data_IF_120814235906
#
_entry.id   IF_120814235906
#
_cell.length_a   1.000
_cell.length_b   1.000
_cell.length_c   1.000
_cell.angle_alpha   90.00
_cell.angle_beta   90.00
_cell.angle_gamma   90.00
#
_symmetry.space_group_name_H-M   'P 1'
#
loop_
_entity.id
_entity.type
_entity.pdbx_description
1 polymer ?
#
# COMPACT_ATOMS: atom_id res chain seq x y z
N UNK A 1 32.37 30.94 -1.21
CA UNK A 1 31.62 32.11 -0.20
C UNK A 1 31.02 31.51 1.42
N UNK A 2 32.85 32.08 1.76
CA UNK A 2 33.01 31.51 3.21
C UNK A 2 32.24 32.56 4.12
N UNK A 3 31.04 32.79 4.57
CA UNK A 3 30.64 33.08 6.20
C UNK A 3 31.99 32.52 6.83
N UNK A 4 32.66 33.61 7.63
CA UNK A 4 33.18 33.53 8.74
C UNK A 4 32.07 33.24 9.71
N UNK A 5 32.30 32.29 10.62
CA UNK A 5 31.62 32.62 11.80
C UNK A 5 32.08 33.82 12.27
N UNK A 6 31.04 34.43 12.60
CA UNK A 6 31.80 36.33 13.67
C UNK A 6 31.71 35.97 14.99
N UNK A 7 33.04 35.75 14.91
CA UNK A 7 33.48 35.46 16.25
C UNK A 7 33.33 36.58 17.41
N UNK A 8 32.75 37.74 16.89
CA UNK A 8 32.47 38.87 17.83
C UNK A 8 30.88 38.00 18.78
N UNK A 9 30.21 37.70 18.00
CA UNK A 9 29.10 36.73 18.86
C UNK A 9 29.22 35.59 19.87
N UNK A 10 30.72 35.35 19.48
CA UNK A 10 30.92 34.23 20.19
C UNK A 10 31.73 34.53 21.66
N UNK A 11 32.77 35.68 21.13
CA UNK A 11 32.96 36.27 22.63
C UNK A 11 31.85 36.53 23.38
N UNK A 12 30.42 37.22 23.03
CA UNK A 12 29.23 37.46 24.25
C UNK A 12 28.54 36.55 24.73
N UNK A 13 28.63 35.51 24.36
CA UNK A 13 28.02 33.86 24.91
C UNK A 13 28.88 33.77 26.16
N UNK A 14 27.76 33.22 26.86
CA UNK A 14 28.19 32.58 28.74
C UNK A 14 29.44 31.39 28.40
N UNK A 15 30.49 31.85 28.95
CA UNK A 15 31.23 30.33 28.94
C UNK A 15 30.88 29.16 28.92
N UNK A 16 30.16 28.53 29.78
CA UNK A 16 29.38 27.21 28.97
C UNK A 16 29.15 26.83 28.08
N UNK A 17 28.62 28.01 27.37
CA UNK A 17 27.94 27.97 25.45
C UNK A 17 29.10 28.19 24.66
N UNK A 18 30.39 28.78 25.07
CA UNK A 18 31.56 28.77 24.49
C UNK A 18 32.15 27.58 24.51
N UNK A 19 32.11 26.89 25.62
CA UNK A 19 32.58 25.63 25.94
C UNK A 19 32.11 24.44 24.97
N UNK A 20 30.92 24.02 24.89
CA UNK A 20 29.94 23.38 24.62
C UNK A 20 30.20 23.67 23.14
N UNK A 21 29.85 24.96 22.79
CA UNK A 21 29.96 25.02 20.75
C UNK A 21 31.57 25.06 20.62
N UNK A 22 32.33 24.97 21.23
CA UNK A 22 33.83 24.26 20.71
C UNK A 22 33.80 23.31 20.92
N UNK A 23 33.22 22.33 21.81
CA UNK A 23 33.31 20.50 21.84
C UNK A 23 32.37 20.31 20.70
N UNK A 24 31.54 20.89 20.20
CA UNK A 24 30.42 20.62 18.96
C UNK A 24 31.37 21.10 17.57
N UNK A 25 31.97 21.95 17.71
CA UNK A 25 33.05 22.44 16.33
C UNK A 25 34.14 20.90 16.58
N UNK A 26 34.93 20.62 17.29
CA UNK A 26 36.04 19.84 17.60
C UNK A 26 35.21 18.19 17.41
N UNK A 27 34.07 17.64 17.94
CA UNK A 27 33.59 16.89 17.69
C UNK A 27 33.00 16.40 16.13
N UNK A 28 32.18 17.73 15.59
CA UNK A 28 32.48 17.68 13.90
C UNK A 28 33.54 17.27 13.16
N UNK A 29 34.37 18.08 13.59
CA UNK A 29 35.80 17.80 13.04
C UNK A 29 36.64 16.49 12.85
N UNK A 30 36.52 15.56 14.01
CA UNK A 30 36.71 14.47 14.81
C UNK A 30 35.49 13.24 13.92
N UNK A 31 34.58 13.65 13.83
CA UNK A 31 33.81 12.89 13.11
C UNK A 31 33.71 13.29 11.45
N UNK A 32 34.06 14.16 10.70
CA UNK A 32 34.51 14.35 9.41
C UNK A 32 36.01 13.82 9.08
N UNK A 33 37.06 13.69 9.77
CA UNK A 33 38.32 13.10 10.01
C UNK A 33 37.72 11.74 9.72
N UNK A 34 36.98 11.21 10.89
CA UNK A 34 36.72 9.83 10.85
C UNK A 34 36.00 9.30 9.48
N UNK A 35 35.39 10.01 9.29
CA UNK A 35 34.49 9.68 7.93
C UNK A 35 35.34 9.66 6.60
N UNK A 36 36.80 10.81 7.03
CA UNK A 36 37.37 10.23 5.50
C UNK A 36 38.43 9.13 5.40
N UNK A 37 38.57 8.24 6.77
CA UNK A 37 39.04 7.06 6.95
C UNK A 37 38.07 5.77 6.52
N UNK A 38 38.91 5.82 5.25
CA UNK A 38 38.23 4.58 4.37
C UNK A 38 37.88 3.38 5.01
N UNK A 39 38.56 2.98 6.40
CA UNK A 39 37.94 1.92 6.79
C UNK A 39 36.92 2.01 8.08
N UNK A 40 36.66 3.12 8.84
CA UNK A 40 35.46 3.88 9.02
C UNK A 40 34.43 3.96 8.10
N UNK A 41 34.50 4.76 7.55
CA UNK A 41 33.59 4.56 6.28
C UNK A 41 32.90 3.25 5.27
N UNK A 42 33.82 2.29 5.65
CA UNK A 42 33.32 0.82 5.29
C UNK A 42 32.66 0.06 6.68
N UNK A 43 33.18 0.35 7.36
CA UNK A 43 32.83 0.24 8.68
C UNK A 43 31.06 0.31 9.46
N UNK A 44 31.16 2.03 8.90
CA UNK A 44 29.86 2.38 9.00
C UNK A 44 28.99 2.07 7.21
N UNK A 45 29.44 2.33 6.32
CA UNK A 45 28.75 1.42 5.15
C UNK A 45 28.63 0.03 5.73
N UNK A 46 29.12 -1.22 6.55
CA UNK A 46 28.92 -2.44 6.45
C UNK A 46 28.21 -2.37 7.71
N UNK A 47 28.14 -1.35 8.76
CA UNK A 47 27.05 -1.33 10.11
C UNK A 47 25.64 -0.45 9.56
N UNK A 48 25.52 0.41 8.73
CA UNK A 48 24.29 0.94 8.43
C UNK A 48 23.64 -0.12 6.84
N UNK A 49 24.22 -0.48 6.00
CA UNK A 49 24.48 -1.48 5.27
C UNK A 49 23.76 -2.86 5.81
N UNK A 50 23.97 -3.41 7.08
CA UNK A 50 23.43 -4.19 7.68
C UNK A 50 22.00 -3.86 8.47
N UNK A 51 22.16 -2.63 9.58
CA UNK A 51 21.13 -2.27 9.81
C UNK A 51 19.90 -1.82 8.48
N UNK A 52 20.07 -1.67 7.22
CA UNK A 52 19.09 -1.74 5.99
C UNK A 52 18.52 -3.59 5.30
N UNK A 53 19.88 -4.07 5.70
CA UNK A 53 19.53 -5.58 5.58
C UNK A 53 18.94 -6.20 6.24
N UNK A 54 19.00 -5.92 7.80
CA UNK A 54 18.28 -6.45 8.85
C UNK A 54 16.80 -5.93 8.69
N UNK A 55 16.17 -5.77 7.75
CA UNK A 55 14.63 -5.81 7.77
C UNK A 55 14.09 -7.21 8.31
N UNK A 56 13.24 -6.57 9.65
CA UNK A 56 12.99 -7.73 10.40
C UNK A 56 11.69 -8.28 9.78
N UNK A 57 10.72 -9.82 10.13
CA UNK A 57 9.50 -9.70 9.93
C UNK A 57 8.71 -8.86 10.63
N UNK A 58 9.29 -7.85 11.09
CA UNK A 58 8.25 -6.85 11.99
C UNK A 58 8.11 -5.68 10.70
N UNK A 59 9.44 -5.44 10.04
CA UNK A 59 9.20 -4.28 8.89
C UNK A 59 8.49 -4.70 7.72
N UNK A 60 7.97 -6.01 7.28
CA UNK A 60 7.70 -6.04 6.70
C UNK A 60 5.59 -5.80 6.92
N UNK A 61 5.45 -6.25 8.24
CA UNK A 61 3.76 -6.04 8.91
C UNK A 61 3.70 -4.29 9.45
N UNK A 62 5.27 -3.13 9.15
CA UNK A 62 5.26 -2.16 9.18
C UNK A 62 5.21 -1.12 7.90
N UNK A 63 4.70 -1.93 6.76
CA UNK A 63 4.76 -1.57 5.50
C UNK A 63 3.00 -0.42 5.85
N UNK A 64 3.35 0.66 5.23
CA UNK A 64 2.13 1.62 4.64
C UNK A 64 0.63 0.99 4.73
N UNK A 65 0.72 -0.14 3.48
CA UNK A 65 -0.54 -0.96 3.25
C UNK A 65 -1.21 -0.81 4.40
N UNK A 66 -0.70 -2.00 5.69
CA UNK A 66 -1.35 -2.42 6.47
C UNK A 66 -1.94 -0.81 7.81
N UNK A 67 -1.44 -0.32 8.15
CA UNK A 67 -2.11 0.91 8.49
C UNK A 67 -2.65 1.78 7.82
N UNK A 68 -2.73 2.50 6.49
CA UNK A 68 -3.44 3.35 5.71
C UNK A 68 -4.95 2.19 5.18
N UNK A 69 -5.31 0.99 6.29
CA UNK A 69 -6.32 0.19 5.87
C UNK A 69 -7.38 1.68 6.98
N UNK A 70 -7.11 1.72 7.92
CA UNK A 70 -8.07 2.89 8.34
C UNK A 70 -8.17 4.34 7.74
N UNK A 71 -6.94 4.90 7.07
CA UNK A 71 -7.11 5.80 6.52
C UNK A 71 -8.21 5.57 4.67
N UNK A 72 -8.01 4.61 4.20
CA UNK A 72 -8.86 4.52 3.11
C UNK A 72 -10.46 4.25 3.37
N UNK A 73 -10.34 3.28 3.99
CA UNK A 73 -12.10 3.32 5.60
C UNK A 73 -12.28 4.19 5.19
N UNK A 74 -12.09 5.20 6.09
CA UNK A 74 -12.18 6.48 6.67
C UNK A 74 -12.40 7.58 4.83
N UNK A 75 -11.52 7.50 3.96
CA UNK A 75 -12.23 8.31 3.08
C UNK A 75 -13.18 7.51 1.87
N UNK A 76 -13.65 6.43 2.13
CA UNK A 76 -14.77 5.69 2.01
C UNK A 76 -16.40 6.43 2.07
N UNK A 77 -16.59 6.79 3.76
CA UNK A 77 -17.07 7.61 4.28
C UNK A 77 -17.68 9.14 3.47
N UNK A 78 -16.12 9.44 2.75
CA UNK A 78 -16.58 11.13 2.07
C UNK A 78 -16.69 10.89 0.60
N UNK A 79 -17.05 9.46 0.24
CA UNK A 79 -17.48 8.97 -1.29
C UNK A 79 -18.82 9.53 -0.87
N UNK A 80 -19.11 10.69 -1.92
CA UNK A 80 -20.76 10.65 -2.10
C UNK A 80 -20.93 10.36 -3.57
N UNK A 81 -21.55 9.11 -4.39
CA UNK A 81 -21.90 9.35 -5.67
C UNK A 81 -23.48 10.41 -5.54
N UNK A 82 -23.73 11.12 -6.93
CA UNK A 82 -25.11 11.78 -6.70
C UNK A 82 -26.48 10.42 -6.95
N UNK A 83 -27.04 10.36 -5.39
CA UNK A 83 -27.96 9.39 -4.95
C UNK A 83 -27.47 8.10 -4.14
N UNK A 84 -28.22 8.54 -3.03
CA UNK A 84 -27.85 7.37 -1.78
C UNK A 84 -27.85 6.58 -1.99
N UNK A 85 -28.62 5.52 -2.62
CA UNK A 85 -28.72 4.22 -2.70
C UNK A 85 -27.70 3.76 -3.87
N UNK A 86 -27.08 4.58 -4.33
CA UNK A 86 -25.62 4.54 -5.54
C UNK A 86 -24.62 4.34 -4.61
N UNK A 87 -24.54 5.16 -3.60
CA UNK A 87 -23.33 5.29 -2.72
C UNK A 87 -23.50 3.98 -2.04
N UNK A 88 -24.13 3.75 -1.40
CA UNK A 88 -24.13 2.52 -0.53
C UNK A 88 -24.12 1.62 -1.51
N UNK A 89 -23.76 0.88 -2.52
CA UNK A 89 -23.64 0.02 -3.36
C UNK A 89 -22.32 0.08 -3.64
N UNK A 90 -21.47 1.22 -4.15
CA UNK A 90 -20.01 1.35 -4.52
C UNK A 90 -19.33 1.13 -3.11
N UNK A 91 -20.05 2.09 -1.72
CA UNK A 91 -18.78 1.66 -0.55
C UNK A 91 -18.98 0.25 -0.42
N UNK A 92 -19.68 -0.67 -0.59
CA UNK A 92 -19.55 -1.76 -0.06
C UNK A 92 -18.46 -2.45 -1.03
N UNK A 93 -19.06 -2.57 -1.89
CA UNK A 93 -17.59 -2.67 -3.37
C UNK A 93 -16.26 -2.67 -2.73
N UNK A 94 -16.28 -1.27 -2.58
CA UNK A 94 -15.17 -1.05 -2.58
C UNK A 94 -13.90 -0.76 -0.92
N UNK A 95 -15.26 -1.03 0.22
CA UNK A 95 -14.91 -1.71 1.34
C UNK A 95 -14.09 -2.81 1.67
N UNK A 96 -15.17 -3.98 0.61
CA UNK A 96 -14.88 -5.37 0.85
C UNK A 96 -13.32 -5.24 0.02
N UNK A 97 -13.30 -4.77 -1.47
CA UNK A 97 -11.81 -4.76 -1.70
C UNK A 97 -11.07 -4.60 -0.88
N UNK A 98 -11.37 -3.74 0.05
CA UNK A 98 -9.90 -2.79 0.91
C UNK A 98 -9.52 -3.71 1.85
N UNK A 99 -11.03 -3.99 2.28
CA UNK A 99 -10.59 -5.58 3.55
C UNK A 99 -10.11 -6.45 3.00
N UNK A 100 -10.52 -6.86 2.33
CA UNK A 100 -10.16 -8.37 1.86
C UNK A 100 -8.55 -8.20 0.86
N UNK A 101 -8.08 -7.05 0.70
CA UNK A 101 -7.06 -7.18 -0.26
C UNK A 101 -5.88 -6.96 1.49
N UNK A 102 -6.15 -6.13 2.23
CA UNK A 102 -5.36 -5.94 3.54
C UNK A 102 -5.60 -6.98 4.61
N UNK A 103 -6.14 -6.99 4.47
CA UNK A 103 -6.36 -8.64 5.87
C UNK A 103 -6.03 -9.75 5.09
N UNK A 104 -6.09 -10.12 4.27
CA UNK A 104 -5.68 -11.30 3.72
C UNK A 104 -4.04 -11.03 3.33
N UNK A 105 -3.46 -10.07 3.08
CA UNK A 105 -2.22 -10.05 2.81
C UNK A 105 -1.65 -9.83 3.63
N UNK A 106 -2.37 -9.07 5.05
CA UNK A 106 -1.61 -8.94 6.31
C UNK A 106 -1.61 -10.63 6.83
N UNK A 107 -2.56 -11.97 6.95
CA UNK A 107 -2.64 -12.68 7.13
C UNK A 107 -1.92 -13.49 6.46
N UNK A 108 -1.17 -13.41 5.57
CA UNK A 108 -0.08 -14.20 4.57
C UNK A 108 1.03 -13.71 4.79
N UNK A 109 1.36 -12.61 5.01
CA UNK A 109 3.03 -12.02 5.41
C UNK A 109 3.15 -12.60 7.10
N UNK A 110 1.87 -12.52 7.66
CA UNK A 110 2.19 -12.83 8.78
C UNK A 110 2.28 -14.36 9.57
N UNK A 111 1.47 -15.13 8.56
CA UNK A 111 1.79 -16.73 8.61
C UNK A 111 2.96 -17.35 7.46
N UNK A 112 3.16 -16.81 6.65
CA UNK A 112 4.57 -16.97 5.48
C UNK A 112 6.00 -16.95 6.34
N UNK A 113 6.97 -18.50 6.21
CA UNK A 113 8.20 -18.15 5.94
C UNK A 113 9.18 -17.89 4.78
N UNK A 114 8.14 -16.33 4.46
CA UNK A 114 8.84 -16.16 3.06
C UNK A 114 10.56 -16.19 2.81
N UNK A 115 11.10 -16.21 3.85
CA UNK A 115 12.81 -15.91 3.94
C UNK A 115 13.28 -17.47 3.18
N UNK A 116 12.34 -18.64 3.64
CA UNK A 116 13.05 -19.66 3.24
C UNK A 116 12.56 -20.49 2.09
N UNK A 117 11.84 -19.45 1.37
CA UNK A 117 11.14 -19.46 -0.41
C UNK A 117 12.22 -19.09 -1.22
N UNK A 118 12.14 -20.32 -2.15
CA UNK A 118 12.38 -19.25 -3.48
C UNK A 118 11.72 -18.66 -4.33
N UNK A 119 12.59 -17.88 -5.08
CA UNK A 119 11.71 -16.69 -5.71
C UNK A 119 10.13 -17.08 -6.62
N UNK A 120 10.74 -18.29 -7.17
CA UNK A 120 9.62 -18.86 -7.66
C UNK A 120 7.85 -19.28 -6.84
N UNK A 121 8.57 -20.31 -5.14
CA UNK A 121 7.54 -20.29 -4.43
C UNK A 121 7.12 -19.17 -3.89
N UNK A 122 7.88 -18.01 -3.55
CA UNK A 122 7.22 -16.75 -3.65
C UNK A 122 5.80 -15.98 -4.85
N UNK A 123 6.84 -16.35 -6.38
CA UNK A 123 5.81 -16.01 -6.74
C UNK A 123 4.55 -17.13 -7.05
N UNK A 124 4.31 -17.96 -6.81
CA UNK A 124 3.48 -18.97 -6.59
C UNK A 124 2.60 -18.29 -5.53
N UNK A 125 3.30 -18.21 -4.18
CA UNK A 125 2.36 -17.70 -3.31
C UNK A 125 1.41 -16.56 -3.51
N UNK A 126 2.15 -15.67 -4.14
CA UNK A 126 1.80 -14.21 -4.42
C UNK A 126 0.59 -14.68 -5.32
N UNK A 127 0.44 -15.04 -6.10
CA UNK A 127 -0.60 -15.34 -7.18
C UNK A 127 -1.77 -15.96 -6.92
N UNK A 128 -1.40 -17.14 -5.59
CA UNK A 128 -2.62 -17.55 -4.64
C UNK A 128 -3.11 -16.56 -3.87
N UNK A 129 -2.45 -15.88 -3.17
CA UNK A 129 -3.03 -14.72 -2.66
C UNK A 129 -3.99 -13.66 -3.61
N UNK A 130 -3.26 -13.02 -4.34
CA UNK A 130 -4.23 -12.11 -4.99
C UNK A 130 -5.40 -13.07 -5.66
N UNK A 131 -5.54 -14.62 -5.64
CA UNK A 131 -6.86 -15.08 -6.54
C UNK A 131 -7.45 -15.23 -5.34
N UNK A 132 -7.10 -15.31 -4.24
CA UNK A 132 -7.96 -15.61 -2.95
C UNK A 132 -8.60 -14.32 -2.14
N UNK A 133 -7.67 -13.39 -2.66
CA UNK A 133 -8.22 -11.72 -2.43
C UNK A 133 -9.57 -11.55 -3.27
N UNK A 134 -9.34 -11.54 -4.81
CA UNK A 134 -10.49 -11.89 -5.72
C UNK A 134 -11.81 -12.61 -5.29
N UNK A 135 -11.46 -13.87 -5.38
CA UNK A 135 -12.53 -15.06 -5.04
C UNK A 135 -13.52 -14.39 -3.60
N UNK A 136 -12.55 -13.79 -2.25
CA UNK A 136 -13.09 -13.28 -0.97
C UNK A 136 -14.17 -12.39 -1.52
N UNK A 137 -13.53 -11.04 -1.94
CA UNK A 137 -14.61 -9.45 -2.09
C UNK A 137 -15.15 -9.92 -2.87
N UNK A 138 -15.29 -10.71 -4.46
CA UNK A 138 -16.73 -11.05 -4.91
C UNK A 138 -17.59 -11.68 -4.21
N UNK A 139 -16.86 -12.41 -3.11
CA UNK A 139 -18.20 -12.91 -2.45
C UNK A 139 -18.43 -12.44 -1.51
N UNK A 140 -18.04 -11.72 -0.81
CA UNK A 140 -18.69 -10.74 0.02
C UNK A 140 -19.29 -9.93 -0.03
N UNK A 141 -18.90 -9.20 -1.31
CA UNK A 141 -20.18 -8.13 -2.54
C UNK A 141 -21.37 -8.62 -1.90
N UNK A 142 -21.25 -9.77 -2.98
CA UNK A 142 -22.17 -10.33 -3.53
C UNK A 142 -23.18 -10.76 -2.05
N UNK A 143 -22.75 -11.48 -1.14
CA UNK A 143 -23.74 -11.26 0.20
C UNK A 143 -24.22 -10.39 0.86
N UNK A 144 -23.45 -9.31 0.71
CA UNK A 144 -23.88 -8.07 1.30
C UNK A 144 -24.98 -7.16 0.51
N UNK A 145 -24.51 -7.65 -1.13
CA UNK A 145 -26.01 -6.93 -1.59
C UNK A 145 -27.19 -7.76 -1.77
N UNK A 146 -27.77 -8.96 -1.58
CA UNK A 146 -28.29 -9.59 -0.94
C UNK A 146 -29.07 -9.56 0.23
N UNK A 147 -28.17 -9.23 1.04
CA UNK A 147 -28.50 -9.35 2.93
C UNK A 147 -29.28 -7.85 2.56
N UNK A 148 -28.83 -6.63 1.48
CA UNK A 148 -29.81 -5.15 1.69
C UNK A 148 -30.83 -5.33 0.69
N UNK A 149 -30.58 -5.78 -0.27
CA UNK A 149 -32.06 -5.28 -1.54
C UNK A 149 -32.72 -6.56 -1.80
N UNK A 150 -32.56 -7.77 -0.79
CA UNK A 150 -33.22 -9.25 -0.92
C UNK A 150 -32.44 -10.23 -1.96
N UNK A 151 -32.80 -11.17 -2.09
CA UNK A 151 -31.81 -12.94 -2.30
C UNK A 151 -31.66 -12.14 -4.41
N UNK A 152 -32.99 -12.03 -4.74
CA UNK A 152 -32.83 -11.96 -6.72
C UNK A 152 -32.18 -10.04 -6.76
N UNK A 153 -33.17 -9.10 -5.97
CA UNK A 153 -32.75 -7.97 -6.64
C UNK A 153 -31.16 -7.62 -5.80
N UNK A 154 -30.46 -8.02 -5.25
CA UNK A 154 -29.31 -8.03 -4.97
C UNK A 154 -28.41 -8.56 -6.16
N UNK A 155 -28.80 -9.82 -6.13
CA UNK A 155 -27.70 -10.76 -7.11
C UNK A 155 -27.88 -9.93 -8.35
N UNK A 156 -29.18 -8.91 -8.98
CA UNK A 156 -28.75 -8.65 -10.29
C UNK A 156 -28.15 -7.31 -10.08
N UNK A 157 -28.37 -6.65 -8.77
CA UNK A 157 -27.38 -5.25 -9.07
C UNK A 157 -25.91 -5.88 -8.45
N UNK A 158 -25.63 -6.89 -8.40
CA UNK A 158 -24.04 -7.64 -8.00
C UNK A 158 -23.56 -7.66 -9.47
N UNK A 159 -24.18 -8.54 -10.18
CA UNK A 159 -23.89 -8.58 -11.70
C UNK A 159 -23.92 -7.21 -12.82
N UNK A 160 -25.02 -6.21 -12.39
CA UNK A 160 -25.18 -5.07 -12.95
C UNK A 160 -23.36 -4.28 -13.05
N UNK A 161 -22.97 -4.21 -11.31
CA UNK A 161 -22.45 -3.27 -10.92
C UNK A 161 -20.80 -3.94 -11.48
N UNK A 162 -20.87 -5.20 -11.35
CA UNK A 162 -19.28 -5.98 -11.10
C UNK A 162 -19.27 -6.69 -12.66
N UNK A 163 -20.07 -7.28 -13.04
CA UNK A 163 -20.13 -8.20 -14.43
C UNK A 163 -20.24 -7.59 -15.53
N UNK A 164 -21.22 -6.31 -15.55
CA UNK A 164 -21.68 -5.91 -16.37
C UNK A 164 -20.85 -5.35 -17.59
N UNK A 165 -20.98 -5.28 -18.72
CA UNK A 165 -20.14 -4.82 -20.13
C UNK A 165 -19.55 -3.17 -19.42
N UNK A 166 -20.22 -2.69 -18.66
CA UNK A 166 -19.74 -1.57 -18.05
C UNK A 166 -18.93 -1.48 -16.64
N UNK A 167 -19.60 -2.21 -16.00
CA UNK A 167 -19.06 -2.67 -14.62
C UNK A 167 -17.81 -2.89 -14.16
N UNK A 168 -17.47 -2.90 -13.14
CA UNK A 168 -16.29 -2.54 -12.17
C UNK A 168 -15.17 -3.85 -13.11
N UNK A 169 -15.71 -4.76 -13.29
CA UNK A 169 -14.66 -5.81 -13.77
C UNK A 169 -14.19 -5.62 -15.23
N UNK A 170 -14.73 -4.98 -16.19
CA UNK A 170 -14.32 -4.49 -17.27
C UNK A 170 -12.64 -3.72 -16.73
N UNK A 171 -12.84 -2.72 -15.90
CA UNK A 171 -11.63 -1.51 -15.94
C UNK A 171 -11.19 -2.19 -14.48
N UNK A 172 -11.30 -3.35 -13.96
CA UNK A 172 -10.43 -3.97 -13.35
C UNK A 172 -9.70 -4.84 -14.14
N UNK A 173 -10.07 -5.47 -15.06
CA UNK A 173 -8.75 -6.51 -16.35
C UNK A 173 -7.80 -5.89 -16.55
N UNK A 174 -7.55 -4.76 -16.63
CA UNK A 174 -6.26 -3.75 -16.93
C UNK A 174 -5.74 -3.90 -16.19
N UNK A 175 -6.32 -3.14 -14.46
CA UNK A 175 -5.07 -3.08 -13.62
C UNK A 175 -4.86 -4.70 -12.87
N UNK A 176 -5.74 -5.69 -13.08
CA UNK A 176 -4.88 -6.98 -12.66
C UNK A 176 -3.48 -7.40 -13.78
N UNK A 177 -3.87 -6.91 -15.07
CA UNK A 177 -2.60 -7.11 -15.81
C UNK A 177 -1.20 -6.37 -15.53
N UNK A 178 -1.62 -5.32 -14.95
CA UNK A 178 -0.75 -4.24 -14.74
C UNK A 178 -0.06 -4.41 -13.41
N UNK A 179 -0.23 -5.16 -12.51
CA UNK A 179 0.09 -5.37 -11.13
C UNK A 179 0.85 -7.03 -11.63
N UNK A 180 0.26 -7.80 -12.03
CA UNK A 180 0.66 -9.09 -12.60
C UNK A 180 2.29 -9.19 -13.31
N UNK A 181 2.28 -8.01 -14.17
CA UNK A 181 3.21 -7.67 -14.97
C UNK A 181 4.53 -7.13 -14.30
N UNK A 182 4.06 -5.74 -13.00
CA UNK A 182 4.91 -5.64 -12.06
C UNK A 182 5.48 -6.56 -11.11
N UNK A 183 4.74 -7.45 -10.46
CA UNK A 183 5.20 -8.41 -9.60
C UNK A 183 6.00 -9.16 -10.69
N UNK A 184 5.68 -9.65 -11.75
CA UNK A 184 6.96 -10.66 -12.12
C UNK A 184 7.99 -9.94 -12.98
N UNK A 185 8.09 -8.64 -12.69
CA UNK A 185 9.11 -7.75 -13.16
C UNK A 185 10.17 -7.81 -12.13
N UNK A 186 9.57 -7.33 -10.67
CA UNK A 186 10.04 -7.43 -9.77
C UNK A 186 10.77 -8.68 -9.19
N UNK A 187 9.70 -9.72 -9.75
CA UNK A 187 10.09 -11.48 -8.95
C UNK A 187 11.31 -12.03 -9.93
N UNK A 188 11.48 -11.37 -11.57
CA UNK A 188 12.69 -11.56 -12.78
C UNK A 188 13.74 -10.72 -12.45
N UNK A 189 13.46 -9.49 -11.98
CA UNK A 189 14.72 -8.45 -11.70
C UNK A 189 15.71 -9.62 -10.33
N UNK A 190 16.85 -9.89 -10.79
CA UNK A 190 17.82 -10.50 -9.81
C UNK A 190 18.29 -9.92 -8.53
N UNK A 191 17.41 -9.60 -7.97
CA UNK A 191 16.93 -8.57 -6.57
C UNK A 191 17.37 -10.30 -5.65
N UNK A 192 18.61 -9.97 -5.39
CA UNK A 192 19.10 -11.32 -4.43
C UNK A 192 18.36 -11.32 -2.78
N UNK A 193 17.64 -10.35 -2.89
CA UNK A 193 16.86 -10.28 -1.44
C UNK A 193 15.30 -10.32 -1.57
N UNK A 194 15.02 -10.89 -0.95
CA UNK A 194 13.44 -11.63 -1.35
C UNK A 194 12.81 -10.68 -0.32
N UNK A 195 13.15 -9.69 0.70
CA UNK A 195 12.42 -8.86 1.21
C UNK A 195 12.25 -7.93 0.39
N UNK A 196 13.30 -7.38 -0.59
CA UNK A 196 13.01 -5.96 -1.50
C UNK A 196 12.32 -6.27 -2.43
N UNK A 197 11.64 -7.48 -2.98
CA UNK A 197 10.76 -8.16 -3.53
C UNK A 197 9.56 -7.97 -2.84
N UNK A 198 9.50 -8.33 -1.67
CA UNK A 198 8.15 -8.25 -0.60
C UNK A 198 7.61 -6.97 -0.67
N UNK A 199 8.95 -5.71 -0.08
CA UNK A 199 8.22 -4.18 -0.25
C UNK A 199 7.34 -3.85 -1.54
N UNK A 200 8.36 -4.20 -2.87
CA UNK A 200 7.68 -3.24 -3.84
C UNK A 200 6.34 -4.26 -4.11
N UNK A 201 6.58 -5.69 -3.97
CA UNK A 201 5.05 -6.07 -3.86
C UNK A 201 3.72 -5.50 -3.19
N UNK A 202 4.47 -5.11 -1.97
CA UNK A 202 3.06 -4.43 -1.12
C UNK A 202 2.82 -2.93 -1.00
N UNK A 203 4.30 -2.59 -2.04
CA UNK A 203 4.01 -1.16 -2.78
C UNK A 203 2.64 -1.42 -3.77
N UNK A 204 3.07 -1.97 -4.50
CA UNK A 204 1.94 -2.75 -5.93
C UNK A 204 0.47 -3.04 -4.95
N UNK A 205 0.56 -3.51 -4.24
CA UNK A 205 -0.87 -3.76 -3.61
C UNK A 205 -1.84 -2.73 -3.00
N UNK A 206 -0.88 -1.68 -2.15
CA UNK A 206 -1.04 -0.19 -2.06
C UNK A 206 -1.26 0.52 -3.50
N UNK A 207 -0.99 0.55 -4.34
CA UNK A 207 -1.47 1.44 -5.58
C UNK A 207 -2.84 0.78 -6.24
N UNK A 208 -2.42 -0.46 -6.02
CA UNK A 208 -3.98 -1.68 -6.55
C UNK A 208 -4.92 -1.12 -6.04
N UNK A 209 -4.65 -0.40 -4.74
CA UNK A 209 -6.16 -0.29 -4.12
C UNK A 209 -6.37 1.09 -4.82
N UNK A 210 -5.51 2.18 -4.54
CA UNK A 210 -5.76 3.91 -5.36
C UNK A 210 -6.54 3.60 -6.18
N UNK A 211 -5.89 3.07 -7.46
CA UNK A 211 -6.59 2.57 -8.91
C UNK A 211 -7.73 1.79 -8.66
N UNK A 212 -7.73 1.04 -7.65
CA UNK A 212 -9.37 0.77 -7.46
C UNK A 212 -10.80 1.18 -7.34
N UNK A 213 -10.27 2.77 -6.38
CA UNK A 213 -11.08 3.60 -5.88
C UNK A 213 -11.12 4.20 -8.17
N UNK A 214 -10.51 4.66 -8.45
CA UNK A 214 -10.76 5.42 -9.78
C UNK A 214 -11.21 4.58 -10.51
N UNK A 215 -11.10 2.98 -10.74
CA UNK A 215 -12.27 1.89 -11.57
C UNK A 215 -13.37 2.53 -10.83
N UNK A 216 -13.58 2.65 -9.50
CA UNK A 216 -15.52 2.20 -9.05
C UNK A 216 -15.34 3.73 -9.39
N UNK A 217 -14.70 4.98 -9.64
CA UNK A 217 -15.30 6.20 -9.95
C UNK A 217 -15.80 5.87 -11.55
N UNK A 218 -14.95 5.28 -12.21
CA UNK A 218 -15.32 5.11 -13.77
C UNK A 218 -16.68 4.03 -14.29
N UNK A 219 -16.57 3.25 -13.12
CA UNK A 219 -17.81 2.53 -13.32
C UNK A 219 -18.90 3.17 -12.35
N UNK A 220 -18.83 3.53 -11.90
CA UNK A 220 -20.18 4.24 -10.97
C UNK A 220 -20.62 5.43 -12.49
N UNK A 221 -20.01 5.88 -13.38
CA UNK A 221 -20.09 7.07 -14.39
C UNK A 221 -21.08 6.28 -15.14
N UNK A 222 -20.20 5.40 -15.86
CA UNK A 222 -20.92 4.38 -16.83
C UNK A 222 -22.22 4.25 -16.42
N UNK A 223 -22.74 3.69 -15.29
CA UNK A 223 -23.71 2.90 -14.93
C UNK A 223 -25.02 3.54 -13.82
N UNK A 224 -24.85 5.02 -13.93
CA UNK A 224 -25.18 6.15 -12.75
C UNK A 224 -26.65 6.02 -13.71
N UNK A 225 -27.43 5.91 -14.70
CA UNK A 225 -28.63 5.90 -15.28
C UNK A 225 -29.22 4.42 -15.12
N UNK A 226 -28.27 3.24 -15.20
CA UNK A 226 -28.47 1.73 -15.02
C UNK A 226 -29.21 1.36 -13.30
N UNK A 227 -28.29 1.48 -12.55
CA UNK A 227 -28.73 1.61 -10.83
C UNK A 227 -29.75 1.73 -10.65
N UNK A 228 -30.05 3.54 -10.88
CA UNK A 228 -31.23 3.70 -10.38
C UNK A 228 -32.44 2.74 -10.46
N UNK A 229 -32.87 2.77 -11.81
CA UNK A 229 -34.00 1.83 -12.48
C UNK A 229 -33.71 0.34 -11.68
N UNK A 230 -33.11 -0.40 -11.84
CA UNK A 230 -32.78 -1.11 -10.95
C UNK A 230 -33.40 -1.17 -9.29
N UNK A 231 -33.05 0.03 -8.71
CA UNK A 231 -33.24 0.04 -7.47
C UNK A 231 -34.44 0.05 -7.12
N UNK A 232 -35.14 1.58 -8.24
CA UNK A 232 -36.51 1.68 -7.94
C UNK A 232 -37.60 0.55 -8.40
N UNK A 233 -37.08 -0.55 -9.30
CA UNK A 233 -38.19 -1.37 -9.62
C UNK A 233 -38.82 -2.31 -8.78
N UNK A 234 -39.58 -2.32 -8.49
CA UNK A 234 -41.12 -3.02 -7.79
C UNK A 234 -40.47 -4.79 -8.30
N UNK A 235 -39.48 -5.61 -7.88
CA UNK A 235 -39.50 -6.59 -8.08
C UNK A 235 -39.90 -7.82 -7.14
#
# INVERSE_FOLDING_TARGET
MNEFINLDFYKELPLFWQIMFTFFIISLSWFTFLLKNSTFRKMLENGVRKMFHYLTDKDVLLHPVFYNKKYYLNQLNNINFEGSGKTELFRILLEELIKCNIDLSFDFFKKSSLKKQTPQQVRNSMFDLLTKIKKQYEKNTREKFMALHGRIKGAKLFGLIYDSAKGFKKHHGNRLLFINENIERVLLSQSKNSKDSIRTILTQIDIAVDLAILDCEDAFEDLNGDIEKLVNANL
#
